data_IF_811315376691
#
_entry.id   IF_811315376691
#
_cell.length_a   1.000
_cell.length_b   1.000
_cell.length_c   1.000
_cell.angle_alpha   90.00
_cell.angle_beta   90.00
_cell.angle_gamma   90.00
#
_symmetry.space_group_name_H-M   'P 1'
#
loop_
_entity.id
_entity.type
_entity.pdbx_description
1 polymer ?
#
# COMPACT_ATOMS: atom_id res chain seq x y z
N UNK A 1 17.15 8.25 7.53
CA UNK A 1 16.98 10.07 6.64
C UNK A 1 15.63 10.35 7.31
N UNK A 2 14.43 9.79 6.71
CA UNK A 2 13.13 10.11 7.53
C UNK A 2 12.72 10.50 8.67
N UNK A 3 13.16 9.05 9.27
CA UNK A 3 13.33 9.34 10.68
C UNK A 3 13.87 10.01 11.25
N UNK A 4 15.03 10.07 10.97
CA UNK A 4 16.23 11.52 11.27
C UNK A 4 15.81 13.03 11.21
N UNK A 5 14.85 13.14 10.50
CA UNK A 5 14.34 14.47 10.31
C UNK A 5 15.27 15.18 9.49
N UNK A 6 16.15 14.30 8.34
CA UNK A 6 16.93 14.60 6.93
C UNK A 6 16.85 14.60 5.85
N UNK A 7 14.80 14.31 5.74
CA UNK A 7 14.85 13.94 4.32
C UNK A 7 13.26 14.17 4.39
N UNK A 8 12.56 14.16 3.53
CA UNK A 8 10.81 14.26 2.56
C UNK A 8 11.02 12.90 2.01
N UNK A 9 10.08 12.33 1.69
CA UNK A 9 9.91 11.16 0.57
C UNK A 9 8.37 10.86 0.34
N UNK A 10 8.31 10.34 -0.67
CA UNK A 10 6.92 10.15 -1.09
C UNK A 10 6.82 8.45 -0.67
N UNK A 11 5.90 8.58 0.20
CA UNK A 11 5.67 6.87 0.72
C UNK A 11 4.07 6.88 0.62
N UNK A 12 3.73 5.17 0.38
CA UNK A 12 1.91 5.24 0.99
C UNK A 12 1.50 5.55 2.03
N UNK A 13 0.56 5.93 1.95
CA UNK A 13 -0.63 6.61 3.12
C UNK A 13 -0.21 5.52 4.45
N UNK A 14 -0.25 4.33 4.33
CA UNK A 14 -0.37 3.05 4.87
C UNK A 14 0.96 2.92 5.75
N UNK A 15 2.80 3.56 5.30
CA UNK A 15 3.60 3.27 6.11
C UNK A 15 3.68 4.95 6.72
N UNK A 16 2.68 6.14 6.71
CA UNK A 16 2.62 7.20 7.79
C UNK A 16 2.36 6.18 9.71
N UNK A 17 3.73 5.86 9.68
CA UNK A 17 3.42 6.01 11.43
C UNK A 17 3.23 7.31 12.75
N UNK A 18 3.14 7.04 13.73
CA UNK A 18 3.03 7.57 14.67
C UNK A 18 4.49 9.54 14.56
N UNK A 19 5.25 8.90 14.19
CA UNK A 19 6.75 9.99 14.56
C UNK A 19 6.72 10.20 12.75
N UNK A 20 5.78 10.37 11.97
CA UNK A 20 5.60 10.98 10.65
C UNK A 20 4.77 11.99 10.73
N UNK A 21 4.74 12.95 9.57
CA UNK A 21 3.46 13.89 9.59
C UNK A 21 3.78 14.02 7.82
N UNK A 22 2.63 13.78 7.48
CA UNK A 22 2.01 14.07 6.10
C UNK A 22 2.31 15.55 5.45
N UNK A 23 2.78 15.71 4.45
CA UNK A 23 3.20 16.57 3.84
C UNK A 23 2.49 16.78 2.54
N UNK A 24 1.59 17.41 2.40
CA UNK A 24 0.50 17.67 0.61
C UNK A 24 0.51 19.21 -0.03
N UNK A 25 -0.28 19.16 -0.69
CA UNK A 25 -0.73 20.42 -2.01
C UNK A 25 -0.85 21.48 -0.35
N UNK A 26 -1.14 21.88 0.75
CA UNK A 26 -1.07 22.99 1.28
C UNK A 26 0.34 23.56 1.65
N UNK A 27 1.50 22.34 1.85
CA UNK A 27 2.35 22.36 2.55
C UNK A 27 3.57 22.84 1.69
N UNK A 28 3.33 23.09 0.37
CA UNK A 28 3.87 23.60 -1.24
C UNK A 28 4.37 21.99 -1.80
N UNK A 29 4.21 20.85 -1.05
CA UNK A 29 4.37 19.46 -2.27
C UNK A 29 3.31 19.33 -3.20
N UNK A 30 3.95 18.51 -4.13
CA UNK A 30 2.97 17.86 -5.35
C UNK A 30 1.64 17.13 -4.73
N UNK A 31 0.78 16.83 -5.73
CA UNK A 31 -0.19 15.34 -4.78
C UNK A 31 1.01 13.73 -5.83
N UNK A 32 0.82 13.18 -4.73
CA UNK A 32 2.24 11.92 -4.65
C UNK A 32 1.36 11.07 -5.41
N UNK A 33 -0.44 10.96 -6.01
CA UNK A 33 -1.14 10.50 -6.80
C UNK A 33 -1.45 8.64 -6.03
N UNK A 34 -1.62 8.00 -7.24
CA UNK A 34 -1.61 6.53 -6.69
C UNK A 34 -0.75 5.74 -7.57
N UNK A 35 -0.89 4.43 -6.98
CA UNK A 35 0.50 3.75 -7.48
C UNK A 35 -0.83 2.04 -7.50
N UNK A 36 0.03 1.07 -8.73
CA UNK A 36 -0.17 0.13 -8.68
C UNK A 36 0.07 -0.92 -7.54
N UNK A 37 -0.58 -1.39 -6.90
CA UNK A 37 -0.21 -2.82 -5.74
C UNK A 37 -0.41 -4.09 -6.80
N UNK A 38 0.76 -5.04 -7.29
CA UNK A 38 0.44 -6.37 -7.63
C UNK A 38 0.67 -7.08 -6.94
N UNK A 39 0.29 -8.48 -6.91
CA UNK A 39 0.89 -10.27 -6.21
C UNK A 39 1.15 -10.71 -7.23
N UNK A 40 2.39 -11.47 -7.12
CA UNK A 40 2.90 -12.47 -7.32
C UNK A 40 2.91 -13.72 -6.88
N UNK A 41 2.58 -14.91 -6.90
CA UNK A 41 2.90 -16.34 -6.73
C UNK A 41 3.71 -16.70 -7.53
N UNK A 42 4.83 -17.85 -6.77
CA UNK A 42 5.65 -18.53 -7.13
C UNK A 42 4.70 -19.44 -7.82
N UNK A 43 4.84 -19.98 -8.93
CA UNK A 43 5.07 -20.96 -9.99
C UNK A 43 4.58 -22.55 -9.28
N UNK A 44 5.30 -22.72 -8.32
CA UNK A 44 5.65 -23.73 -7.46
C UNK A 44 4.97 -23.65 -6.21
N UNK A 45 4.07 -22.50 -5.65
CA UNK A 45 3.77 -22.54 -4.79
C UNK A 45 2.95 -23.76 -3.92
N UNK A 46 3.10 -23.88 -2.39
CA UNK A 46 2.01 -24.55 -1.65
C UNK A 46 1.06 -24.88 -1.56
N UNK A 47 -0.09 -25.48 -1.27
CA UNK A 47 -1.34 -25.12 -1.17
C UNK A 47 -1.77 -24.03 -0.28
N UNK A 48 -1.02 -23.80 0.67
CA UNK A 48 -1.64 -22.89 1.71
C UNK A 48 -1.25 -21.93 1.15
N UNK A 49 -0.45 -21.33 0.34
CA UNK A 49 -0.04 -20.20 -0.19
C UNK A 49 -1.10 -20.14 -0.96
N UNK A 50 -1.18 -20.95 -2.04
CA UNK A 50 -2.13 -20.67 -3.29
C UNK A 50 -3.76 -20.19 -2.46
N UNK A 51 -4.00 -20.86 -1.43
CA UNK A 51 -5.18 -20.60 -0.63
C UNK A 51 -5.21 -18.77 0.20
N UNK A 52 -3.95 -18.65 0.43
CA UNK A 52 -3.53 -16.97 1.05
C UNK A 52 -4.20 -16.15 -0.20
N UNK A 53 -3.76 -16.66 -1.37
CA UNK A 53 -3.81 -15.46 -2.42
C UNK A 53 -4.70 -15.58 -2.98
N UNK A 54 -5.56 -16.63 -3.17
CA UNK A 54 -6.76 -16.74 -3.87
C UNK A 54 -8.14 -15.90 -2.93
N UNK A 55 -8.01 -16.15 -1.44
CA UNK A 55 -8.66 -15.09 -0.44
C UNK A 55 -8.29 -13.94 -0.28
N UNK A 56 -6.69 -13.30 -1.17
CA UNK A 56 -6.41 -11.86 -0.77
C UNK A 56 -7.45 -11.33 -2.39
N UNK A 57 -7.00 -12.28 -3.68
CA UNK A 57 -7.82 -11.86 -4.70
C UNK A 57 -9.16 -11.82 -4.77
N UNK A 58 -10.27 -12.43 -3.73
CA UNK A 58 -11.21 -12.36 -3.22
C UNK A 58 -11.76 -11.25 -2.44
N UNK A 59 -10.56 -11.19 -1.70
CA UNK A 59 -11.46 -9.83 -0.80
C UNK A 59 -10.99 -8.34 -1.73
N UNK A 60 -10.01 -8.17 -2.69
CA UNK A 60 -9.69 -7.13 -3.52
C UNK A 60 -11.04 -6.81 -4.22
N UNK A 61 -11.24 -7.88 -4.35
CA UNK A 61 -12.54 -8.18 -5.55
C UNK A 61 -13.55 -7.26 -4.73
N UNK A 62 -14.35 -8.11 -3.71
CA UNK A 62 -15.42 -7.33 -3.28
C UNK A 62 -14.91 -5.83 -2.62
N UNK A 63 -13.48 -5.35 -2.19
CA UNK A 63 -13.06 -4.32 -2.26
C UNK A 63 -13.89 -3.32 -3.49
N UNK A 64 -13.40 -3.98 -4.34
CA UNK A 64 -13.62 -3.09 -5.93
C UNK A 64 -15.05 -3.05 -6.26
N UNK A 65 -15.85 -3.88 -5.86
CA UNK A 65 -17.20 -3.76 -5.88
C UNK A 65 -17.94 -2.95 -4.87
N UNK A 66 -17.33 -2.92 -3.44
CA UNK A 66 -18.44 -2.71 -2.78
C UNK A 66 -17.63 -1.36 -1.94
N UNK A 67 -16.82 -1.16 -2.35
CA UNK A 67 -15.76 -0.07 -1.67
C UNK A 67 -15.67 -0.64 -0.10
N UNK A 68 -15.47 -1.87 0.61
CA UNK A 68 -15.46 -2.19 1.48
C UNK A 68 -14.55 -3.52 2.16
N UNK A 69 -13.92 -4.23 2.87
CA UNK A 69 -13.10 -5.27 2.81
C UNK A 69 -14.02 -5.76 3.89
#
# INVERSE_FOLDING_TARGET
AIMADLAVAPLPKSFLGNEMVELGPKDGMPDIGTYNLAMVVAPDASAPVKAVADHIRATFELFRETGKF
#
